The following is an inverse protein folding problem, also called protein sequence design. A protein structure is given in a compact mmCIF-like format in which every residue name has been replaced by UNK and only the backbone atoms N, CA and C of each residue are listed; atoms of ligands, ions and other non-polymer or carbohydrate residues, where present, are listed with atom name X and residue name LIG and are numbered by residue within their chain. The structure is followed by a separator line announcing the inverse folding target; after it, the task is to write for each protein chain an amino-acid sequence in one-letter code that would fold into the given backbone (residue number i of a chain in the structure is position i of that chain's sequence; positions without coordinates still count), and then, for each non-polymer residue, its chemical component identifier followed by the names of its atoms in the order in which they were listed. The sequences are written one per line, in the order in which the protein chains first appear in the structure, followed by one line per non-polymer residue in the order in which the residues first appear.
data_IF_260380209233
#
_entry.id   IF_260380209233
#
_cell.length_a   1.000
_cell.length_b   1.000
_cell.length_c   1.000
_cell.angle_alpha   90.00
_cell.angle_beta   90.00
_cell.angle_gamma   90.00
#
_symmetry.space_group_name_H-M   'P 1'
#
loop_
_entity.id
_entity.type
_entity.pdbx_description
1 polymer ?
#
# COMPACT_ATOMS: atom_id res chain seq x y z
N UNK A 1 -24.30 32.55 -85.89
CA UNK A 1 -23.65 32.06 -84.37
C UNK A 1 -21.74 31.98 -84.55
N UNK A 2 -21.38 31.68 -85.87
CA UNK A 2 -20.01 31.75 -85.80
C UNK A 2 -19.40 32.69 -86.00
N UNK A 3 -19.61 33.90 -85.91
CA UNK A 3 -18.82 35.03 -85.99
C UNK A 3 -18.38 36.00 -84.58
N UNK A 4 -19.60 35.54 -84.04
CA UNK A 4 -19.61 36.05 -82.47
C UNK A 4 -18.51 35.74 -81.84
N UNK A 5 -17.92 34.65 -81.62
CA UNK A 5 -17.06 33.83 -81.21
C UNK A 5 -15.38 34.32 -81.61
N UNK A 6 -15.34 34.83 -82.47
CA UNK A 6 -14.13 35.55 -82.93
C UNK A 6 -14.08 36.82 -81.97
N UNK A 7 -14.30 37.51 -81.65
CA UNK A 7 -14.32 38.88 -80.48
C UNK A 7 -13.87 38.34 -79.30
N UNK A 8 -12.39 38.44 -79.18
CA UNK A 8 -11.50 37.71 -77.61
C UNK A 8 -12.87 38.67 -76.21
N UNK A 9 -13.36 39.44 -76.97
CA UNK A 9 -14.12 40.49 -75.35
C UNK A 9 -15.17 39.58 -75.11
N UNK A 10 -15.76 39.16 -76.15
CA UNK A 10 -17.53 38.14 -76.00
C UNK A 10 -16.51 36.73 -75.26
N UNK A 11 -15.85 35.92 -75.82
CA UNK A 11 -15.09 34.82 -75.35
C UNK A 11 -14.46 35.11 -74.00
N UNK A 12 -14.01 35.87 -73.16
CA UNK A 12 -13.53 36.44 -72.00
C UNK A 12 -14.98 36.61 -71.32
N UNK A 13 -16.33 37.47 -71.99
CA UNK A 13 -17.62 37.82 -70.82
C UNK A 13 -17.95 36.57 -70.89
N UNK A 14 -18.09 35.73 -72.17
CA UNK A 14 -18.99 33.82 -72.22
C UNK A 14 -18.21 32.77 -70.64
N UNK A 15 -16.65 33.33 -70.97
CA UNK A 15 -15.73 32.01 -70.13
C UNK A 15 -16.10 32.83 -68.42
N UNK A 16 -16.16 33.73 -68.20
CA UNK A 16 -16.50 34.25 -67.25
C UNK A 16 -18.00 34.19 -66.38
N UNK A 17 -19.13 34.09 -67.54
CA UNK A 17 -20.40 33.60 -67.76
C UNK A 17 -20.36 32.40 -67.15
N UNK A 18 -20.12 31.51 -68.00
CA UNK A 18 -19.90 29.93 -67.27
C UNK A 18 -19.06 29.41 -66.20
N UNK A 19 -17.86 30.09 -66.06
CA UNK A 19 -17.94 29.66 -64.89
C UNK A 19 -18.06 30.10 -63.45
N UNK A 20 -19.07 31.39 -63.87
CA UNK A 20 -20.26 31.63 -62.74
C UNK A 20 -21.29 30.84 -62.47
N UNK A 21 -21.53 30.35 -63.92
CA UNK A 21 -22.16 29.13 -63.71
C UNK A 21 -22.34 27.90 -63.23
N UNK A 22 -20.71 27.26 -63.46
CA UNK A 22 -20.58 26.53 -62.89
C UNK A 22 -20.41 26.38 -61.43
N UNK A 23 -19.72 27.84 -61.17
CA UNK A 23 -19.51 27.75 -59.56
C UNK A 23 -21.00 27.72 -58.75
N UNK A 24 -21.79 28.25 -59.65
CA UNK A 24 -23.12 28.53 -58.54
C UNK A 24 -23.91 26.75 -58.79
N UNK A 25 -23.73 25.66 -59.87
CA UNK A 25 -24.12 24.62 -60.27
C UNK A 25 -23.40 23.86 -59.01
N UNK A 26 -22.04 24.19 -58.38
CA UNK A 26 -21.15 23.31 -57.39
C UNK A 26 -21.89 23.61 -56.42
N UNK A 27 -22.50 24.80 -56.15
CA UNK A 27 -23.34 24.76 -54.74
C UNK A 27 -24.44 24.29 -54.51
N UNK A 28 -24.84 24.11 -55.62
CA UNK A 28 -26.19 22.16 -55.39
C UNK A 28 -25.73 20.75 -55.00
N UNK A 29 -26.40 21.14 -53.79
CA UNK A 29 -25.81 19.45 -52.90
C UNK A 29 -26.19 18.50 -53.90
N UNK A 30 -27.61 18.71 -54.93
CA UNK A 30 -27.59 17.06 -56.00
C UNK A 30 -27.14 16.97 -56.71
N UNK A 31 -26.21 18.09 -57.37
CA UNK A 31 -25.22 18.06 -58.16
C UNK A 31 -24.00 17.83 -57.84
N UNK A 32 -23.49 18.27 -56.54
CA UNK A 32 -22.21 17.55 -55.87
C UNK A 32 -22.44 16.17 -55.88
N UNK A 33 -23.82 15.51 -55.38
CA UNK A 33 -23.63 14.09 -55.43
C UNK A 33 -23.48 13.48 -56.71
N UNK A 34 -24.38 13.90 -57.78
CA UNK A 34 -24.13 12.97 -58.65
C UNK A 34 -22.99 13.44 -59.68
N UNK A 35 -21.97 14.11 -59.46
CA UNK A 35 -20.38 14.53 -59.69
C UNK A 35 -19.76 13.47 -58.96
N UNK A 36 -19.71 13.61 -57.61
CA UNK A 36 -19.33 12.29 -56.76
C UNK A 36 -19.21 10.73 -57.28
N UNK A 37 -20.60 10.59 -57.15
CA UNK A 37 -20.99 9.28 -58.08
C UNK A 37 -20.57 9.02 -59.38
N UNK A 38 -20.76 9.41 -60.44
CA UNK A 38 -19.93 9.60 -61.31
C UNK A 38 -18.27 9.51 -61.26
N UNK A 39 -17.66 10.42 -60.44
CA UNK A 39 -16.28 9.99 -60.40
C UNK A 39 -16.01 8.60 -59.46
N UNK A 40 -16.69 8.49 -58.47
CA UNK A 40 -16.97 7.18 -58.09
C UNK A 40 -16.91 5.59 -59.17
N UNK A 41 -17.79 6.30 -59.86
CA UNK A 41 -17.82 4.90 -60.76
C UNK A 41 -16.87 4.96 -61.91
N UNK A 42 -16.38 6.33 -62.64
CA UNK A 42 -15.44 6.49 -62.99
C UNK A 42 -13.70 6.11 -62.45
N UNK A 43 -13.89 5.78 -61.19
CA UNK A 43 -12.61 5.31 -60.22
C UNK A 43 -12.73 3.78 -60.45
N UNK A 44 -14.20 3.45 -59.89
CA UNK A 44 -14.41 2.01 -60.43
C UNK A 44 -13.55 1.02 -61.05
N UNK A 45 -14.73 1.67 -62.43
CA UNK A 45 -13.86 1.39 -63.76
C UNK A 45 -12.21 1.43 -63.91
N UNK A 46 -11.62 2.15 -64.00
CA UNK A 46 -10.32 2.63 -63.53
C UNK A 46 -9.26 1.42 -62.79
N UNK A 47 -9.87 1.33 -61.60
CA UNK A 47 -9.53 0.10 -60.75
C UNK A 47 -9.68 -1.47 -61.52
N UNK A 48 -10.78 -2.01 -62.34
CA UNK A 48 -10.49 -3.13 -62.86
C UNK A 48 -9.69 -2.92 -63.82
N UNK A 49 -8.49 -1.86 -64.45
CA UNK A 49 -7.13 -1.88 -64.91
C UNK A 49 -6.46 -2.34 -64.39
N UNK A 50 -5.92 -3.65 -64.76
CA UNK A 50 -4.87 -3.83 -63.98
C UNK A 50 -3.35 -2.64 -63.88
N UNK A 51 -3.18 -1.82 -65.03
CA UNK A 51 -2.12 -1.11 -64.94
C UNK A 51 -2.24 -0.20 -64.43
N UNK A 52 -3.61 0.38 -64.03
CA UNK A 52 -4.03 1.31 -62.81
C UNK A 52 -3.68 0.93 -61.84
N UNK A 53 -4.39 -0.24 -61.25
CA UNK A 53 -4.09 -0.84 -60.19
C UNK A 53 -2.66 -1.07 -59.23
N UNK A 54 -1.88 -1.50 -60.42
CA UNK A 54 -0.62 -1.59 -59.70
C UNK A 54 0.23 -0.16 -59.92
N UNK A 55 -0.35 0.83 -60.43
CA UNK A 55 0.06 2.25 -60.18
C UNK A 55 -0.03 2.84 -58.91
N UNK A 56 -1.79 2.75 -58.81
CA UNK A 56 -1.97 3.51 -57.71
C UNK A 56 -1.65 2.38 -56.60
N UNK A 57 -1.11 1.53 -56.71
CA UNK A 57 -0.23 0.52 -55.64
C UNK A 57 0.84 0.68 -55.48
N UNK A 58 1.67 1.38 -56.60
CA UNK A 58 2.61 1.64 -56.40
C UNK A 58 2.79 2.86 -55.43
N UNK A 59 1.68 3.91 -55.93
CA UNK A 59 1.93 5.17 -55.21
C UNK A 59 1.22 5.06 -53.67
N UNK A 60 0.66 4.67 -53.39
CA UNK A 60 0.20 4.27 -51.99
C UNK A 60 1.18 3.11 -51.42
N UNK A 61 2.56 2.68 -51.94
CA UNK A 61 3.29 2.30 -51.04
C UNK A 61 4.50 3.20 -50.52
N UNK A 62 4.35 4.34 -52.18
CA UNK A 62 5.83 5.13 -51.74
C UNK A 62 5.13 6.27 -50.69
N UNK A 63 3.92 6.57 -50.88
CA UNK A 63 2.87 7.09 -49.66
C UNK A 63 3.02 6.76 -48.26
N UNK A 64 3.06 6.03 -48.25
CA UNK A 64 3.25 4.71 -46.75
C UNK A 64 5.01 5.16 -46.49
N UNK A 65 5.50 4.53 -47.27
CA UNK A 65 6.88 4.97 -46.78
C UNK A 65 7.69 6.36 -46.16
N UNK A 66 7.01 6.93 -47.13
CA UNK A 66 7.11 8.49 -46.87
C UNK A 66 6.49 9.00 -45.41
N UNK A 67 5.69 8.54 -45.50
CA UNK A 67 4.98 8.44 -43.87
C UNK A 67 5.72 7.48 -42.52
N UNK A 68 6.00 7.03 -42.94
CA UNK A 68 6.86 5.73 -41.81
C UNK A 68 8.17 6.57 -41.64
N UNK A 69 8.31 7.18 -42.98
CA UNK A 69 9.92 8.15 -42.66
C UNK A 69 10.25 9.26 -41.41
N UNK A 70 9.09 10.10 -41.21
CA UNK A 70 8.32 11.23 -40.83
C UNK A 70 8.51 10.20 -39.24
N UNK A 71 8.99 11.63 -38.72
CA UNK A 71 9.59 11.77 -37.34
C UNK A 71 8.50 11.20 -36.09
N UNK A 72 7.26 12.35 -36.60
CA UNK A 72 6.09 12.34 -35.65
C UNK A 72 5.35 10.96 -35.80
N UNK A 73 5.23 10.55 -37.00
CA UNK A 73 5.02 8.81 -37.09
C UNK A 73 5.59 7.36 -36.53
N UNK A 74 6.70 7.95 -36.50
CA UNK A 74 7.81 7.07 -35.66
C UNK A 74 7.64 7.46 -34.46
N UNK A 75 7.28 8.32 -33.56
CA UNK A 75 7.05 8.88 -32.13
C UNK A 75 6.16 8.04 -31.89
N UNK A 76 5.40 8.01 -32.40
CA UNK A 76 3.62 8.13 -32.28
C UNK A 76 2.86 6.23 -32.47
N UNK A 77 4.05 5.91 -33.06
CA UNK A 77 4.20 4.07 -33.23
C UNK A 77 4.66 3.60 -32.19
N UNK A 78 6.06 4.33 -31.89
CA UNK A 78 7.06 3.67 -30.45
C UNK A 78 5.73 4.08 -29.23
N UNK A 79 5.07 5.22 -29.23
CA UNK A 79 4.50 5.38 -27.94
C UNK A 79 2.80 4.11 -27.83
N UNK A 80 2.62 3.92 -29.32
CA UNK A 80 1.38 3.06 -29.41
C UNK A 80 2.34 1.59 -28.81
N UNK A 81 3.55 1.43 -29.56
CA UNK A 81 4.38 -0.07 -28.85
C UNK A 81 4.07 -0.12 -26.80
N UNK A 82 4.55 0.83 -26.90
CA UNK A 82 5.15 1.22 -25.48
C UNK A 82 3.58 0.84 -24.27
N UNK A 83 2.52 1.67 -24.96
CA UNK A 83 1.43 1.15 -24.24
C UNK A 83 0.52 -0.04 -24.38
N UNK A 84 0.96 -1.03 -25.33
CA UNK A 84 0.22 -1.94 -25.83
C UNK A 84 1.24 -3.28 -24.78
N UNK A 85 2.97 -2.66 -25.03
CA UNK A 85 3.52 -3.14 -24.18
C UNK A 85 3.32 -3.79 -22.56
N UNK A 86 3.01 -2.23 -22.24
CA UNK A 86 2.40 -2.16 -21.11
C UNK A 86 1.13 -2.66 -20.29
N UNK A 87 -0.01 -2.55 -21.50
CA UNK A 87 -0.91 -3.37 -20.84
C UNK A 87 -0.62 -5.14 -21.07
N UNK A 88 0.48 -5.61 -21.66
CA UNK A 88 0.51 -6.82 -21.50
C UNK A 88 1.26 -7.20 -20.60
N UNK A 89 2.56 -6.76 -20.16
CA UNK A 89 3.14 -6.56 -18.53
C UNK A 89 2.05 -6.34 -17.42
N UNK A 90 0.88 -6.26 -17.68
CA UNK A 90 -0.21 -6.36 -16.38
C UNK A 90 -0.71 -7.96 -16.26
N UNK A 91 -1.01 -8.29 -17.77
CA UNK A 91 -0.92 -9.77 -17.11
C UNK A 91 -0.55 -10.60 -16.38
N UNK A 92 -1.13 -11.40 -15.73
CA UNK A 92 0.03 -12.44 -14.60
C UNK A 92 0.25 -13.72 -15.54
N UNK A 93 -0.39 -14.03 -16.35
CA UNK A 93 0.40 -15.04 -17.71
C UNK A 93 1.35 -14.83 -18.38
N UNK A 94 1.61 -13.32 -18.59
CA UNK A 94 2.46 -12.82 -19.37
C UNK A 94 3.92 -12.78 -18.18
N UNK A 95 3.48 -12.10 -17.23
CA UNK A 95 4.64 -12.02 -16.05
C UNK A 95 5.35 -13.46 -15.35
N UNK A 96 3.97 -14.34 -15.82
CA UNK A 96 4.58 -16.14 -14.98
C UNK A 96 5.74 -16.18 -16.72
N UNK A 97 5.11 -16.39 -17.90
CA UNK A 97 5.77 -16.52 -18.93
C UNK A 97 7.70 -15.65 -19.19
N UNK A 98 7.54 -14.35 -18.98
CA UNK A 98 8.89 -13.53 -18.81
C UNK A 98 9.40 -14.59 -17.06
N UNK A 99 9.42 -14.49 -16.57
CA UNK A 99 9.80 -14.75 -15.10
C UNK A 99 10.48 -16.44 -15.35
N UNK A 100 9.96 -17.21 -16.28
CA UNK A 100 10.29 -18.44 -16.59
C UNK A 100 11.48 -18.25 -17.40
N UNK A 101 11.40 -17.61 -18.67
CA UNK A 101 12.07 -17.11 -19.83
C UNK A 101 13.90 -16.48 -19.22
N UNK A 102 13.40 -15.93 -18.08
CA UNK A 102 14.45 -14.90 -17.31
C UNK A 102 15.30 -15.91 -16.28
N UNK A 103 14.37 -17.13 -15.65
CA UNK A 103 15.03 -18.10 -14.72
C UNK A 103 15.90 -18.89 -15.90
N UNK A 104 15.29 -19.31 -16.42
CA UNK A 104 15.83 -20.25 -17.55
C UNK A 104 16.95 -19.46 -18.47
N UNK A 105 17.21 -18.24 -19.02
CA UNK A 105 18.10 -17.77 -19.09
C UNK A 105 19.60 -17.95 -18.14
N UNK A 106 19.15 -17.13 -16.92
CA UNK A 106 20.14 -17.20 -15.81
C UNK A 106 20.37 -18.31 -15.86
N UNK A 107 20.00 -19.19 -15.42
CA UNK A 107 20.29 -20.59 -15.40
C UNK A 107 21.74 -21.07 -16.72
N UNK A 108 21.11 -20.63 -17.66
CA UNK A 108 22.50 -21.06 -18.93
C UNK A 108 23.41 -20.21 -18.14
N UNK A 109 23.09 -18.87 -18.37
CA UNK A 109 24.45 -17.78 -17.77
C UNK A 109 25.22 -18.54 -16.70
N UNK A 110 24.76 -19.21 -15.75
CA UNK A 110 25.12 -19.82 -15.01
C UNK A 110 25.82 -21.04 -15.22
N UNK A 111 25.94 -21.49 -16.48
CA UNK A 111 27.06 -22.81 -16.62
C UNK A 111 28.20 -22.56 -16.56
N UNK A 112 28.33 -21.34 -17.37
CA UNK A 112 29.69 -20.44 -17.33
C UNK A 112 30.27 -20.16 -15.82
N UNK A 113 31.52 -20.16 -15.93
CA UNK A 113 32.08 -20.59 -14.85
C UNK A 113 32.72 -18.76 -14.65
N UNK A 114 33.32 -18.18 -15.53
CA UNK A 114 33.57 -16.81 -15.68
C UNK A 114 32.51 -15.94 -14.87
N UNK A 115 31.42 -15.85 -15.26
CA UNK A 115 29.91 -15.57 -14.92
C UNK A 115 29.18 -15.98 -13.54
N UNK A 116 29.81 -17.57 -12.67
CA UNK A 116 30.08 -17.80 -11.47
C UNK A 116 30.95 -16.22 -10.94
N UNK A 117 31.83 -16.76 -11.00
CA UNK A 117 32.70 -16.36 -10.49
C UNK A 117 32.30 -14.57 -10.18
N UNK A 118 32.17 -13.54 -10.98
CA UNK A 118 31.97 -12.18 -11.45
C UNK A 118 30.43 -12.65 -10.34
N UNK A 119 29.35 -13.04 -10.28
CA UNK A 119 28.56 -12.72 -9.80
C UNK A 119 28.77 -13.46 -8.29
N UNK A 120 29.13 -14.44 -7.63
CA UNK A 120 29.95 -14.67 -6.01
C UNK A 120 30.90 -13.23 -6.03
N UNK A 121 31.48 -12.76 -6.82
CA UNK A 121 32.06 -11.29 -6.37
C UNK A 121 31.36 -10.05 -6.23
N UNK A 122 30.50 -9.90 -6.86
CA UNK A 122 29.37 -8.62 -6.86
C UNK A 122 28.82 -9.06 -5.46
N UNK A 123 28.21 -10.45 -5.29
CA UNK A 123 27.17 -10.72 -4.03
C UNK A 123 28.03 -10.36 -2.70
N UNK A 124 29.54 -10.71 -2.90
CA UNK A 124 30.61 -10.95 -1.76
C UNK A 124 30.98 -8.98 -1.26
N UNK A 125 30.79 -8.16 -2.85
CA UNK A 125 30.58 -6.80 -2.67
C UNK A 125 29.78 -6.33 -1.93
N UNK A 126 28.47 -6.91 -1.98
CA UNK A 126 27.40 -6.29 -1.73
C UNK A 126 26.77 -6.40 -0.28
N UNK A 127 27.12 -7.50 -0.08
CA UNK A 127 27.19 -8.41 1.53
C UNK A 127 28.10 -7.58 2.36
N UNK A 128 29.50 -7.25 1.60
CA UNK A 128 30.29 -6.14 2.05
C UNK A 128 29.82 -4.81 2.64
N UNK A 129 29.48 -4.11 1.59
CA UNK A 129 28.46 -2.86 1.96
C UNK A 129 27.32 -2.58 2.74
N UNK A 130 26.77 -3.73 2.48
CA UNK A 130 25.27 -4.05 3.35
C UNK A 130 26.16 -4.32 5.06
N UNK A 131 27.06 -4.67 5.02
CA UNK A 131 27.49 -4.99 6.72
C UNK A 131 28.23 -3.47 6.84
N UNK A 132 28.60 -2.90 6.06
CA UNK A 132 29.32 -1.24 6.69
C UNK A 132 28.00 -0.18 6.68
N UNK A 133 27.17 -0.95 6.25
CA UNK A 133 25.45 0.24 6.56
C UNK A 133 25.22 -0.13 7.56
N UNK A 134 25.27 -1.32 8.32
CA UNK A 134 25.04 -1.93 9.18
C UNK A 134 26.13 -1.37 10.90
N UNK A 135 27.29 -1.19 10.00
CA UNK A 135 28.52 -0.50 11.50
C UNK A 135 27.64 0.79 11.57
N UNK A 136 26.37 0.94 12.00
CA UNK A 136 26.09 1.63 13.04
C UNK A 136 26.88 1.55 14.35
N UNK A 137 27.99 2.54 14.88
CA UNK A 137 28.24 2.68 15.60
C UNK A 137 27.76 1.49 17.27
N UNK A 138 28.42 1.24 17.55
CA UNK A 138 27.54 0.35 18.70
C UNK A 138 27.25 1.33 19.86
N UNK A 139 28.03 2.18 20.19
CA UNK A 139 27.72 3.09 21.14
C UNK A 139 26.28 3.76 20.55
N UNK A 140 26.34 4.48 19.38
CA UNK A 140 25.39 4.72 18.87
C UNK A 140 23.70 3.95 19.20
N UNK A 141 24.03 2.89 18.46
CA UNK A 141 22.77 1.47 18.72
C UNK A 141 22.58 1.52 20.37
N UNK A 142 23.71 1.39 21.40
CA UNK A 142 23.07 1.54 23.17
C UNK A 142 22.73 2.75 23.32
N UNK A 143 22.92 3.67 23.11
CA UNK A 143 22.37 4.93 23.34
C UNK A 143 20.93 4.76 22.88
N UNK A 144 20.81 4.44 22.04
CA UNK A 144 19.41 4.56 21.12
C UNK A 144 18.45 4.14 21.51
N UNK A 145 18.60 2.02 22.25
CA UNK A 145 18.45 1.44 23.14
C UNK A 145 18.06 1.83 24.41
N UNK A 146 19.36 2.67 25.52
CA UNK A 146 19.32 3.10 26.39
C UNK A 146 17.95 4.26 26.74
N UNK A 147 18.00 4.88 25.73
CA UNK A 147 17.32 6.22 25.36
C UNK A 147 15.43 5.85 25.46
N UNK A 148 15.54 4.56 24.93
CA UNK A 148 13.48 3.96 24.44
C UNK A 148 13.73 3.19 25.80
N UNK A 149 14.38 2.85 26.78
CA UNK A 149 14.50 2.19 28.13
C UNK A 149 14.25 3.07 29.25
N UNK A 150 14.97 4.47 28.98
CA UNK A 150 14.97 4.61 30.07
C UNK A 150 13.96 5.16 31.32
N UNK A 151 12.64 5.76 30.55
CA UNK A 151 11.74 5.53 31.04
C UNK A 151 11.00 4.13 30.47
N UNK A 152 10.37 3.49 31.84
CA UNK A 152 9.62 2.21 31.91
C UNK A 152 8.64 1.76 31.45
N UNK A 153 7.96 0.86 31.07
CA UNK A 153 6.47 0.79 30.37
C UNK A 153 5.34 1.12 31.59
N UNK A 154 5.23 2.73 31.47
CA UNK A 154 4.41 3.59 32.23
C UNK A 154 3.21 4.09 31.34
N UNK A 155 3.03 3.40 29.81
CA UNK A 155 1.90 4.74 29.34
C UNK A 155 1.09 3.20 29.64
N UNK A 156 -0.30 3.43 29.26
CA UNK A 156 -1.23 2.65 29.89
C UNK A 156 -2.19 3.06 28.61
N UNK A 157 -2.58 1.81 27.64
CA UNK A 157 -3.39 1.37 26.57
C UNK A 157 -4.70 1.79 26.95
N UNK A 158 -5.64 3.34 26.66
CA UNK A 158 -7.10 3.29 27.17
C UNK A 158 -8.01 1.57 26.64
N UNK A 159 -7.36 1.25 25.70
CA UNK A 159 -8.15 -0.04 25.18
C UNK A 159 -8.03 -1.58 25.99
N UNK A 160 -7.09 -1.79 26.57
CA UNK A 160 -6.67 -3.16 26.67
C UNK A 160 -5.88 -3.44 28.24
N UNK A 161 -5.76 -1.93 28.91
CA UNK A 161 -5.26 -1.45 29.89
C UNK A 161 -3.59 -2.09 30.34
N UNK A 162 -2.94 -2.36 28.85
CA UNK A 162 -1.40 -2.84 29.24
C UNK A 162 -0.39 -1.97 29.27
N UNK A 163 0.78 -1.85 30.00
CA UNK A 163 1.73 -0.93 30.36
C UNK A 163 2.62 -1.12 28.99
N UNK A 164 2.97 0.28 28.60
CA UNK A 164 4.25 0.13 27.29
C UNK A 164 4.73 1.58 27.51
N UNK A 165 5.87 1.17 26.36
CA UNK A 165 6.73 2.37 26.92
C UNK A 165 6.59 3.43 26.04
N UNK A 166 6.63 4.78 25.69
CA UNK A 166 6.02 5.91 25.30
C UNK A 166 6.22 5.52 23.51
N UNK A 167 7.35 4.91 23.28
CA UNK A 167 7.55 4.76 21.60
C UNK A 167 6.40 3.94 21.38
N UNK A 168 5.86 2.75 21.71
CA UNK A 168 5.02 1.71 21.55
C UNK A 168 3.77 2.69 21.31
N UNK A 169 3.07 3.47 21.88
CA UNK A 169 1.85 4.12 22.19
C UNK A 169 1.93 4.93 21.07
N UNK A 170 0.48 5.30 20.73
CA UNK A 170 -0.19 6.94 19.71
C UNK A 170 -1.09 7.32 20.57
N UNK A 171 -0.91 8.37 20.85
CA UNK A 171 -2.08 9.58 21.25
C UNK A 171 -3.21 9.84 20.18
N UNK A 172 -4.38 9.58 20.45
CA UNK A 172 -5.11 9.78 19.71
C UNK A 172 -6.19 11.15 20.75
N UNK A 173 -7.11 11.56 20.37
CA UNK A 173 -8.22 12.12 20.65
C UNK A 173 -9.27 11.78 19.81
N UNK A 174 -10.70 11.73 20.31
CA UNK A 174 -12.27 11.08 19.93
C UNK A 174 -12.78 11.70 18.80
N UNK A 175 -12.23 12.97 18.30
CA UNK A 175 -12.16 13.59 16.94
C UNK A 175 -11.25 13.28 16.16
N UNK A 176 -10.11 13.14 16.26
CA UNK A 176 -9.31 12.54 15.32
C UNK A 176 -9.68 10.98 14.82
N UNK A 177 -10.67 10.13 16.10
CA UNK A 177 -10.99 8.67 15.95
C UNK A 177 -11.90 8.85 14.71
N UNK A 178 -12.86 9.75 14.96
CA UNK A 178 -14.27 10.07 14.52
C UNK A 178 -14.03 10.60 13.36
N UNK A 179 -12.79 11.59 12.58
CA UNK A 179 -12.81 12.03 11.09
C UNK A 179 -11.80 10.56 10.71
N UNK A 180 -11.63 9.58 11.43
CA UNK A 180 -11.57 8.50 10.73
C UNK A 180 -12.33 7.44 10.01
N UNK A 181 -13.40 8.24 9.98
CA UNK A 181 -15.01 7.36 9.93
C UNK A 181 -15.27 6.22 11.29
N UNK A 182 -14.93 6.39 12.85
CA UNK A 182 -15.29 5.61 13.79
C UNK A 182 -16.07 6.25 14.11
N UNK A 183 -17.64 5.82 14.82
CA UNK A 183 -18.12 5.84 15.97
C UNK A 183 -18.09 6.24 17.35
N UNK A 184 -18.83 7.37 17.48
CA UNK A 184 -18.29 8.06 19.04
C UNK A 184 -18.86 6.37 19.88
N UNK A 185 -19.57 6.33 19.51
CA UNK A 185 -20.38 5.17 20.92
C UNK A 185 -19.32 3.54 20.79
N UNK A 186 -19.05 3.78 19.62
CA UNK A 186 -17.87 2.44 19.38
C UNK A 186 -16.81 2.98 20.25
N UNK A 187 -16.10 3.94 19.91
CA UNK A 187 -14.89 4.45 21.05
C UNK A 187 -15.33 4.30 22.44
N UNK A 188 -16.19 4.96 22.54
CA UNK A 188 -16.48 5.08 24.42
C UNK A 188 -16.26 3.85 24.99
N UNK A 189 -17.10 2.70 23.98
CA UNK A 189 -17.16 1.31 24.58
C UNK A 189 -16.03 0.54 24.22
N UNK A 190 -14.90 0.80 23.06
CA UNK A 190 -13.48 0.44 22.88
C UNK A 190 -12.43 0.73 24.04
N UNK A 191 -12.53 2.01 24.09
CA UNK A 191 -11.34 2.75 25.13
C UNK A 191 -12.08 2.60 26.09
N UNK A 192 -11.91 1.84 27.06
CA UNK A 192 -12.45 1.60 28.91
C UNK A 192 -12.43 2.65 29.60
N UNK A 193 -10.94 2.92 29.62
CA UNK A 193 -10.33 3.67 30.56
C UNK A 193 -10.21 5.41 30.05
N UNK A 194 -11.53 6.44 30.27
CA UNK A 194 -11.91 7.31 29.97
C UNK A 194 -10.65 8.68 30.57
N UNK A 195 -10.02 8.76 29.01
CA UNK A 195 -9.15 10.00 29.37
C UNK A 195 -9.06 11.33 28.22
N UNK A 196 -8.54 12.41 28.78
CA UNK A 196 -8.67 13.26 27.46
C UNK A 196 -7.83 12.77 26.41
N UNK A 197 -6.70 12.44 26.57
CA UNK A 197 -5.93 12.00 25.33
C UNK A 197 -6.44 10.27 25.93
N UNK A 198 -6.43 9.55 24.49
CA UNK A 198 -7.06 8.30 24.08
C UNK A 198 -5.37 7.59 23.87
N UNK A 199 -4.59 6.97 24.87
CA UNK A 199 -3.27 5.99 24.25
C UNK A 199 -3.84 4.85 23.71
N UNK A 200 -3.15 4.37 22.52
CA UNK A 200 -3.60 3.14 21.88
C UNK A 200 -1.84 2.33 22.24
N UNK A 201 -1.55 1.18 22.24
CA UNK A 201 -1.31 0.12 21.77
C UNK A 201 -0.74 -0.45 20.11
N UNK A 202 0.19 -0.29 19.48
CA UNK A 202 0.15 -0.83 18.19
C UNK A 202 -0.99 -1.83 17.95
N UNK A 203 -1.28 -2.92 19.00
CA UNK A 203 -2.42 -3.90 18.41
C UNK A 203 -3.51 -3.35 18.63
N UNK A 204 -4.09 -2.59 19.98
CA UNK A 204 -5.25 -2.38 19.54
C UNK A 204 -5.72 -1.10 19.13
N UNK A 205 -4.88 -0.57 18.59
CA UNK A 205 -4.91 0.40 17.13
C UNK A 205 -4.97 -0.21 16.19
N UNK A 206 -4.59 -1.35 15.59
CA UNK A 206 -4.77 -1.59 14.44
C UNK A 206 -6.20 -2.57 14.13
N UNK A 207 -6.48 -3.14 15.14
CA UNK A 207 -7.74 -3.76 15.47
C UNK A 207 -8.66 -2.51 15.42
N UNK A 208 -9.17 -1.80 16.05
CA UNK A 208 -9.57 -0.56 16.21
C UNK A 208 -10.20 0.69 15.00
N UNK A 209 -8.91 0.80 14.22
CA UNK A 209 -8.98 0.79 12.69
C UNK A 209 -9.87 0.38 11.99
N UNK A 210 -9.83 -1.09 12.46
CA UNK A 210 -10.29 -1.97 11.49
C UNK A 210 -11.99 -2.47 11.78
N UNK A 211 -12.09 -0.98 12.62
CA UNK A 211 -13.54 -1.54 13.19
C UNK A 211 -13.84 -2.72 14.10
N UNK A 212 -13.08 -3.48 14.77
CA UNK A 212 -13.15 -4.56 15.72
C UNK A 212 -12.44 -4.07 17.11
N UNK A 213 -13.05 -4.90 17.78
CA UNK A 213 -13.11 -5.02 19.62
C UNK A 213 -11.53 -5.47 19.69
N UNK A 214 -10.23 -4.73 20.37
CA UNK A 214 -9.14 -6.27 20.81
C UNK A 214 -9.74 -7.20 21.18
N UNK A 215 -9.04 -8.38 21.23
CA UNK A 215 -9.25 -9.58 22.11
C UNK A 215 -9.06 -9.37 23.35
N UNK A 216 -7.88 -8.46 23.68
CA UNK A 216 -7.57 -8.10 24.93
C UNK A 216 -7.97 -6.99 25.61
N UNK A 217 -9.25 -6.73 25.39
CA UNK A 217 -9.87 -5.10 25.31
C UNK A 217 -10.44 -5.20 27.29
N UNK A 218 -10.32 -4.27 27.94
CA UNK A 218 -10.65 -4.42 28.84
C UNK A 218 -12.58 -4.23 28.75
N UNK A 219 -13.18 -3.94 27.93
CA UNK A 219 -14.91 -4.24 27.28
C UNK A 219 -14.96 -5.35 26.85
N UNK A 220 -13.76 -6.25 27.16
CA UNK A 220 -14.59 -7.66 26.49
C UNK A 220 -14.41 -8.69 28.01
N UNK A 221 -14.85 -7.94 29.31
CA UNK A 221 -14.61 -8.83 29.99
C UNK A 221 -13.30 -9.14 30.88
N UNK A 222 -12.68 -8.19 30.44
CA UNK A 222 -11.05 -8.37 30.71
C UNK A 222 -11.05 -6.96 31.91
N UNK A 223 -11.82 -6.02 31.89
CA UNK A 223 -11.50 -5.17 33.35
C UNK A 223 -11.45 -5.51 34.56
N UNK A 224 -10.80 -5.19 35.13
CA UNK A 224 -10.76 -5.34 36.82
C UNK A 224 -12.11 -4.80 37.74
N UNK A 225 -12.12 -5.55 38.43
CA UNK A 225 -13.52 -5.43 39.42
C UNK A 225 -12.92 -3.97 40.18
N UNK A 226 -14.05 -3.08 40.79
CA UNK A 226 -13.82 -2.01 41.72
C UNK A 226 -13.54 -2.43 43.25
N UNK A 227 -12.39 -1.87 43.56
CA UNK A 227 -12.65 -2.59 44.76
C UNK A 227 -13.19 -2.00 45.65
N UNK A 228 -13.79 -2.82 46.72
CA UNK A 228 -14.95 -2.13 47.50
C UNK A 228 -13.64 -1.27 49.09
N UNK A 229 -14.94 -0.48 48.97
CA UNK A 229 -13.83 0.66 49.73
C UNK A 229 -13.45 -0.07 51.43
N UNK A 230 -14.04 -0.78 51.69
CA UNK A 230 -13.70 -1.52 52.54
C UNK A 230 -11.95 -2.23 52.89
N UNK A 231 -12.09 -2.62 51.54
CA UNK A 231 -10.63 -2.94 51.26
C UNK A 231 -9.95 -2.09 50.70
N UNK A 232 -9.80 -0.77 50.62
CA UNK A 232 -9.30 0.58 49.59
C UNK A 232 -8.65 0.51 50.99
N UNK A 233 -9.06 0.86 52.40
CA UNK A 233 -8.65 1.15 53.30
C UNK A 233 -7.48 0.67 54.08
N UNK A 234 -7.04 -0.96 53.66
CA UNK A 234 -6.49 -1.86 54.52
C UNK A 234 -4.71 -1.42 53.74
N UNK A 235 -3.79 -1.75 54.50
CA UNK A 235 -2.54 -1.74 54.28
C UNK A 235 -1.91 -2.93 53.56
N UNK A 236 -0.77 -2.91 52.71
CA UNK A 236 -0.25 -4.08 51.60
C UNK A 236 -0.03 -5.02 52.43
N UNK A 237 0.09 -5.00 54.01
CA UNK A 237 0.26 -5.99 55.05
C UNK A 237 -0.71 -6.83 55.16
N UNK A 238 -2.08 -5.82 55.49
CA UNK A 238 -3.27 -6.25 56.01
C UNK A 238 -3.76 -6.96 54.77
N UNK A 239 -3.66 -6.57 53.77
CA UNK A 239 -4.09 -6.98 52.23
C UNK A 239 -3.82 -8.53 51.90
N UNK A 240 -2.76 -8.70 52.39
CA UNK A 240 -1.92 -9.84 52.34
C UNK A 240 -1.89 -10.81 53.31
N UNK A 241 -2.61 -10.64 54.96
CA UNK A 241 -2.89 -11.33 55.54
C UNK A 241 -4.24 -11.90 55.25
N UNK A 242 -5.08 -10.97 54.96
CA UNK A 242 -6.91 -11.30 54.67
C UNK A 242 -6.63 -11.65 53.04
N UNK A 243 -5.85 -11.93 52.54
CA UNK A 243 -5.94 -12.65 51.29
C UNK A 243 -5.97 -13.96 51.41
N UNK A 244 -7.60 -14.91 50.70
CA UNK A 244 -7.92 -16.34 50.74
C UNK A 244 -6.62 -17.33 50.71
N UNK A 245 -5.64 -16.81 49.55
CA UNK A 245 -4.49 -17.30 48.85
C UNK A 245 -3.34 -16.76 48.98
N UNK A 246 -2.53 -17.13 49.70
CA UNK A 246 -1.05 -16.88 49.58
C UNK A 246 -0.13 -17.06 47.96
N UNK A 247 0.57 -16.52 47.37
CA UNK A 247 1.18 -17.18 46.22
C UNK A 247 2.11 -16.85 46.79
N UNK A 248 2.78 -18.49 46.97
CA UNK A 248 4.56 -18.77 46.71
C UNK A 248 5.20 -19.27 45.20
N UNK A 249 6.07 -18.29 45.13
CA UNK A 249 6.62 -18.19 43.36
C UNK A 249 8.28 -18.10 44.04
N UNK A 250 9.02 -18.79 43.12
CA UNK A 250 10.40 -18.92 43.62
C UNK A 250 10.95 -17.88 41.76
N UNK A 251 11.22 -16.49 42.62
CA UNK A 251 11.91 -16.02 41.48
C UNK A 251 13.56 -16.32 41.58
N UNK A 252 14.04 -16.69 40.29
CA UNK A 252 15.63 -16.60 39.88
C UNK A 252 15.78 -15.66 38.87
N UNK A 253 17.17 -15.20 39.11
CA UNK A 253 17.90 -14.81 37.66
C UNK A 253 17.56 -15.51 36.61
N UNK A 254 17.61 -15.09 35.73
CA UNK A 254 17.80 -16.02 34.20
C UNK A 254 18.66 -15.26 33.21
N UNK A 255 19.83 -15.84 33.63
CA UNK A 255 21.27 -16.07 32.56
C UNK A 255 21.70 -14.89 33.18
N UNK A 256 22.38 -13.88 32.02
CA UNK A 256 23.61 -12.88 32.30
C UNK A 256 22.88 -11.55 32.25
N UNK A 257 21.57 -11.40 31.96
CA UNK A 257 21.10 -9.88 31.59
C UNK A 257 20.34 -9.57 32.93
N UNK A 258 20.34 -10.00 34.44
CA UNK A 258 19.63 -9.59 35.53
C UNK A 258 18.25 -9.47 35.54
N UNK A 259 17.96 -10.29 34.21
CA UNK A 259 16.55 -10.36 34.16
C UNK A 259 15.90 -11.48 35.48
N UNK A 260 14.36 -10.95 36.24
CA UNK A 260 14.13 -12.63 37.17
C UNK A 260 13.19 -13.01 36.12
N UNK A 261 13.29 -14.45 36.57
CA UNK A 261 12.10 -15.14 36.07
C UNK A 261 11.53 -15.85 37.20
N UNK A 262 10.13 -16.94 36.69
CA UNK A 262 9.78 -18.06 37.71
C UNK A 262 10.16 -19.12 37.58
N UNK A 263 10.70 -19.98 38.77
CA UNK A 263 11.01 -21.05 38.36
C UNK A 263 9.74 -21.77 38.93
N UNK A 264 9.65 -22.57 38.41
CA UNK A 264 8.45 -23.89 38.64
C UNK A 264 7.00 -23.33 38.65
N UNK A 265 5.77 -23.90 39.54
CA UNK A 265 4.78 -23.57 39.33
C UNK A 265 4.99 -22.54 40.32
N UNK A 266 3.65 -21.62 40.50
CA UNK A 266 3.03 -20.59 41.74
C UNK A 266 2.08 -21.46 42.46
N UNK A 267 2.44 -21.78 43.55
CA UNK A 267 1.47 -22.42 44.51
C UNK A 267 0.83 -21.59 45.40
N UNK A 268 -0.29 -21.47 45.10
CA UNK A 268 -1.67 -21.10 45.72
C UNK A 268 -1.58 -21.56 47.03
N UNK A 269 -1.39 -20.69 48.15
CA UNK A 269 -2.16 -22.15 49.38
C UNK A 269 -2.96 -21.40 49.98
N UNK A 270 -3.83 -22.21 50.09
CA UNK A 270 -5.60 -21.57 50.87
C UNK A 270 -4.91 -20.50 52.19
N UNK A 271 -5.60 -19.70 52.60
CA UNK A 271 -5.75 -19.10 54.12
C UNK A 271 -7.30 -19.39 54.60
N UNK A 272 -7.70 -19.63 55.62
CA UNK A 272 -8.70 -19.85 56.19
C UNK A 272 -8.78 -18.10 56.91
N UNK A 273 -9.29 -17.34 56.01
CA UNK A 273 -9.38 -15.64 56.41
C UNK A 273 -10.32 -15.75 57.99
N UNK A 274 -11.52 -16.25 57.78
CA UNK A 274 -11.93 -16.26 59.32
C UNK A 274 -10.69 -16.50 60.76
N UNK A 275 -10.36 -17.53 60.68
CA UNK A 275 -9.22 -17.93 61.58
C UNK A 275 -8.19 -16.60 61.75
N UNK A 276 -7.92 -16.25 60.55
CA UNK A 276 -6.51 -15.59 60.61
C UNK A 276 -6.92 -14.03 61.33
N UNK A 277 -8.45 -13.45 60.96
CA UNK A 277 -8.54 -12.44 61.70
C UNK A 277 -9.19 -12.62 62.88
N UNK A 278 -9.70 -13.48 63.52
CA UNK A 278 -9.28 -14.00 64.89
C UNK A 278 -8.31 -14.21 65.57
N UNK A 279 -7.28 -14.21 65.31
CA UNK A 279 -5.68 -14.70 65.98
C UNK A 279 -5.42 -13.27 65.63
N UNK A 280 -5.19 -12.48 64.88
CA UNK A 280 -4.60 -10.93 64.94
C UNK A 280 -5.37 -9.89 65.62
N UNK A 281 -4.75 -9.14 66.48
CA UNK A 281 -3.26 -9.34 66.83
C UNK A 281 -2.53 -9.91 67.51
N UNK A 282 -1.64 -11.29 66.95
CA UNK A 282 -1.10 -11.94 68.32
C UNK A 282 -0.04 -11.17 69.08
N UNK A 283 -0.20 -11.08 70.48
CA UNK A 283 0.24 -10.99 71.83
C UNK A 283 1.96 -11.60 71.53
N UNK A 284 2.79 -10.89 71.99
CA UNK A 284 4.26 -11.34 71.64
C UNK A 284 4.51 -12.58 72.39
N UNK A 285 3.33 -13.25 73.52
CA UNK A 285 3.36 -13.94 74.20
C UNK A 285 3.01 -15.46 73.64
N UNK A 286 2.11 -15.11 72.46
CA UNK A 286 1.76 -16.26 71.64
C UNK A 286 2.57 -16.84 70.34
N UNK A 287 3.73 -15.99 70.05
CA UNK A 287 4.98 -16.27 69.09
C UNK A 287 5.86 -17.52 69.37
N UNK A 288 5.38 -18.30 70.19
CA UNK A 288 6.46 -19.63 70.87
C UNK A 288 6.00 -20.81 70.24
N UNK A 289 6.37 -21.29 69.18
CA UNK A 289 6.23 -22.71 68.42
C UNK A 289 7.84 -22.73 67.44
#
# INVERSE_FOLDING_TARGET
MRERRANDEFRLLDNRRRAKSHKAERQNNEFKTQENERRAEALKISRENDGFKTEDNKRRAEAHKIERESDEFKAEDNKRRAEAHQIERQSDEFKTQDNKRRAEAHKIERQNDEFKEEERRRNALRMYNSRDKYKNNFDAMKSNYESKIKEGPTHICSCCGGLWFAYSIREYTVEMLTKKGLKKEFIDKVCYLKHEIIELCATCRKDIMSNKIPNLALSNGLAFYEIPDCLKILTELEERLISPRIPFMVIRTLGFSKQFGLKGNLVNVPMNVDTNVSILPRSFSDTYT
#
